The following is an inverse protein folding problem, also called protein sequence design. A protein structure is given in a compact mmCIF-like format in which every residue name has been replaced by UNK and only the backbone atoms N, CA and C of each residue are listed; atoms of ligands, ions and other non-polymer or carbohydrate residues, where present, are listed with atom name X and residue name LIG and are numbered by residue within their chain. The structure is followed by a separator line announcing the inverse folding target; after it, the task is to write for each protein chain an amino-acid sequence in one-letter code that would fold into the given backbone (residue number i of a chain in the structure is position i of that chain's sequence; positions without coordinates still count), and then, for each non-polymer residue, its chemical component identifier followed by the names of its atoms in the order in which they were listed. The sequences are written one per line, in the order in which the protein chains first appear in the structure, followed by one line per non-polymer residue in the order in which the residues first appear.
data_IF_446410317050
#
_entry.id   IF_446410317050
#
_cell.length_a   1.000
_cell.length_b   1.000
_cell.length_c   1.000
_cell.angle_alpha   90.00
_cell.angle_beta   90.00
_cell.angle_gamma   90.00
#
_symmetry.space_group_name_H-M   'P 1'
#
loop_
_entity.id
_entity.type
_entity.pdbx_description
1 polymer ?
#
# COMPACT_ATOMS: atom_id res chain seq x y z
N UNK A 1 -23.93 -44.30 72.98
CA UNK A 1 -24.04 -45.98 72.31
C UNK A 1 -24.17 -45.95 71.02
N UNK A 2 -23.29 -46.58 70.22
CA UNK A 2 -23.83 -47.97 69.78
C UNK A 2 -25.17 -48.21 68.75
N UNK A 3 -24.90 -48.41 67.81
CA UNK A 3 -24.39 -49.17 66.89
C UNK A 3 -24.72 -48.76 65.29
N UNK A 4 -24.20 -48.70 63.98
CA UNK A 4 -24.03 -50.26 63.04
C UNK A 4 -24.82 -50.71 62.48
N UNK A 5 -24.31 -51.41 61.23
CA UNK A 5 -24.91 -52.65 60.48
C UNK A 5 -25.34 -52.48 59.82
N UNK A 6 -25.54 -53.11 58.34
CA UNK A 6 -25.12 -53.78 57.43
C UNK A 6 -25.81 -53.29 56.12
N UNK A 7 -25.33 -53.93 54.79
CA UNK A 7 -24.05 -53.76 53.98
C UNK A 7 -24.45 -54.68 52.26
N UNK A 8 -23.92 -55.06 51.92
CA UNK A 8 -23.47 -55.46 50.17
C UNK A 8 -22.87 -54.62 49.35
N UNK A 9 -21.64 -54.91 48.82
CA UNK A 9 -20.81 -55.92 48.67
C UNK A 9 -21.05 -56.30 47.23
N UNK A 10 -20.00 -55.62 46.87
CA UNK A 10 -19.07 -55.73 45.36
C UNK A 10 -17.72 -55.44 45.21
N UNK A 11 -16.93 -56.24 45.21
CA UNK A 11 -15.14 -55.97 45.42
C UNK A 11 -14.94 -55.77 44.29
N UNK A 12 -13.69 -54.98 44.07
CA UNK A 12 -12.43 -54.77 43.82
C UNK A 12 -11.67 -55.23 42.15
N UNK A 13 -11.21 -54.94 41.58
CA UNK A 13 -9.99 -54.75 41.40
C UNK A 13 -9.41 -54.04 40.57
N UNK A 14 -8.03 -53.42 40.79
CA UNK A 14 -7.45 -52.19 40.48
C UNK A 14 -6.65 -52.70 39.49
N UNK A 15 -6.60 -52.09 38.81
CA UNK A 15 -5.31 -52.18 37.36
C UNK A 15 -4.99 -50.96 37.29
N UNK A 16 -3.78 -50.24 37.65
CA UNK A 16 -2.92 -48.86 37.26
C UNK A 16 -2.30 -49.16 36.41
N UNK A 17 -2.05 -48.24 35.23
CA UNK A 17 -1.24 -47.97 34.23
C UNK A 17 -1.05 -46.46 33.91
N UNK A 18 0.09 -46.30 34.11
CA UNK A 18 0.81 -45.15 33.57
C UNK A 18 1.23 -44.69 31.96
N UNK A 19 0.74 -43.86 31.42
CA UNK A 19 1.50 -43.06 30.29
C UNK A 19 1.44 -41.79 30.35
N UNK A 20 2.58 -41.16 30.62
CA UNK A 20 3.47 -40.28 30.00
C UNK A 20 2.94 -38.73 29.83
N UNK A 21 3.41 -37.86 30.60
CA UNK A 21 3.95 -36.54 30.41
C UNK A 21 3.87 -36.24 28.63
N UNK A 22 3.89 -35.09 27.69
CA UNK A 22 3.97 -34.44 26.89
C UNK A 22 3.82 -33.03 26.83
N UNK A 23 4.89 -32.49 27.20
CA UNK A 23 4.79 -30.93 26.93
C UNK A 23 4.45 -30.80 25.79
N UNK A 24 3.14 -29.63 25.25
CA UNK A 24 3.42 -29.39 24.06
C UNK A 24 4.04 -28.00 24.39
N UNK A 25 5.12 -28.15 22.95
CA UNK A 25 5.88 -27.34 22.36
C UNK A 25 5.14 -27.09 21.58
N UNK A 26 5.56 -26.08 21.16
CA UNK A 26 5.21 -24.76 20.07
C UNK A 26 5.13 -25.42 19.06
N UNK A 27 3.80 -25.10 17.96
CA UNK A 27 4.01 -24.83 16.58
C UNK A 27 3.55 -23.52 16.11
N UNK A 28 4.95 -22.15 16.46
CA UNK A 28 4.58 -21.15 15.73
C UNK A 28 5.46 -21.49 14.38
N UNK A 29 4.69 -21.88 13.49
CA UNK A 29 4.86 -22.34 12.11
C UNK A 29 5.11 -20.74 11.18
N UNK A 30 6.67 -20.06 11.34
CA UNK A 30 7.18 -19.26 11.10
C UNK A 30 6.64 -19.69 9.23
N UNK A 31 5.75 -18.34 8.70
CA UNK A 31 5.51 -18.30 7.58
C UNK A 31 6.75 -17.65 7.47
N UNK A 32 7.96 -18.29 6.05
CA UNK A 32 8.53 -18.03 5.57
C UNK A 32 8.35 -17.28 4.42
N UNK A 33 8.36 -16.18 4.77
CA UNK A 33 8.19 -15.32 3.29
C UNK A 33 9.36 -15.50 2.34
N UNK A 34 8.46 -16.36 1.40
CA UNK A 34 9.57 -16.36 0.33
C UNK A 34 9.49 -15.30 -0.47
N UNK A 35 10.70 -14.81 0.08
CA UNK A 35 11.55 -13.52 -0.71
C UNK A 35 11.00 -14.05 -1.83
N UNK A 36 10.77 -13.47 -3.09
CA UNK A 36 10.52 -13.40 -4.65
C UNK A 36 11.63 -12.66 -4.88
N UNK A 37 13.09 -13.26 -5.36
CA UNK A 37 14.24 -12.08 -5.85
C UNK A 37 13.76 -11.87 -6.84
N UNK A 38 13.80 -10.51 -6.61
CA UNK A 38 13.42 -9.79 -7.68
C UNK A 38 14.69 -9.33 -8.54
N UNK A 39 14.41 -9.41 -9.80
CA UNK A 39 15.93 -8.84 -10.91
C UNK A 39 16.49 -7.64 -10.71
N UNK A 40 17.61 -7.96 -10.34
CA UNK A 40 18.72 -6.88 -9.86
C UNK A 40 18.90 -7.07 -8.63
N UNK A 41 18.40 -7.51 -7.77
CA UNK A 41 19.14 -8.00 -6.14
C UNK A 41 20.68 -8.88 -6.30
N UNK A 42 21.18 -8.56 -5.14
CA UNK A 42 22.08 -8.84 -4.75
C UNK A 42 22.54 -9.80 -3.54
N UNK A 43 22.94 -11.30 -3.98
CA UNK A 43 23.37 -12.00 -2.70
C UNK A 43 24.86 -11.53 -2.08
N UNK A 44 24.38 -11.71 -0.89
CA UNK A 44 26.23 -11.31 -0.39
C UNK A 44 26.43 -12.82 0.51
N UNK A 45 27.85 -13.50 0.15
CA UNK A 45 28.00 -14.81 1.11
C UNK A 45 26.97 -15.76 0.70
N UNK A 46 26.42 -16.11 -0.73
CA UNK A 46 25.42 -16.52 -0.39
C UNK A 46 24.49 -16.99 0.56
N UNK A 47 24.66 -15.92 1.55
CA UNK A 47 23.24 -16.17 2.91
C UNK A 47 22.34 -15.05 3.26
N UNK A 48 22.90 -13.84 2.34
CA UNK A 48 22.19 -12.29 2.86
C UNK A 48 21.55 -11.92 1.65
N UNK A 49 20.54 -11.82 1.15
CA UNK A 49 19.71 -11.21 0.22
C UNK A 49 19.65 -9.55 0.36
N UNK A 50 20.16 -8.77 -0.73
CA UNK A 50 20.11 -7.70 -0.89
C UNK A 50 18.86 -7.23 -2.24
N UNK A 51 17.92 -6.58 -1.86
CA UNK A 51 16.65 -6.14 -3.20
C UNK A 51 17.64 -5.07 -3.44
N UNK A 52 17.48 -4.84 -5.01
CA UNK A 52 17.95 -4.00 -5.51
C UNK A 52 17.68 -2.33 -5.02
N UNK A 53 18.23 -1.28 -5.10
CA UNK A 53 18.16 0.02 -4.97
C UNK A 53 16.64 0.20 -5.81
N UNK A 54 15.82 1.11 -4.43
CA UNK A 54 14.51 1.67 -5.48
C UNK A 54 15.25 2.35 -6.36
N UNK A 55 14.55 2.82 -7.44
CA UNK A 55 15.18 3.51 -8.67
C UNK A 55 14.82 4.68 -7.84
N UNK A 56 15.84 5.69 -8.31
CA UNK A 56 16.05 7.17 -7.42
C UNK A 56 14.74 7.85 -7.77
N UNK A 57 13.68 7.87 -6.41
CA UNK A 57 12.35 9.24 -6.70
C UNK A 57 12.84 10.15 -7.92
N UNK A 58 12.11 10.61 -9.00
CA UNK A 58 11.84 11.76 -9.20
C UNK A 58 13.56 12.25 -10.54
N UNK A 59 13.94 11.04 -10.82
CA UNK A 59 14.91 11.45 -12.12
C UNK A 59 14.58 10.82 -12.96
N UNK A 60 13.37 11.64 -13.56
CA UNK A 60 12.73 11.83 -14.94
C UNK A 60 14.08 12.75 -15.72
N UNK A 61 14.78 12.03 -16.60
CA UNK A 61 15.76 12.68 -17.79
C UNK A 61 15.06 13.58 -18.20
N UNK A 62 15.65 14.65 -18.28
CA UNK A 62 14.92 15.55 -19.61
C UNK A 62 14.35 14.92 -20.95
N UNK A 63 12.99 15.00 -21.11
CA UNK A 63 12.23 14.17 -22.29
C UNK A 63 12.52 12.96 -22.03
N UNK A 64 12.45 11.83 -21.21
CA UNK A 64 11.86 10.72 -20.87
C UNK A 64 10.71 10.82 -20.81
N UNK A 65 9.65 9.33 -21.03
CA UNK A 65 8.09 8.82 -20.77
C UNK A 65 7.86 9.38 -19.70
N UNK A 66 6.43 10.08 -19.14
CA UNK A 66 5.96 10.22 -17.51
C UNK A 66 4.62 9.83 -17.91
N UNK A 67 4.02 9.04 -17.01
CA UNK A 67 2.52 8.98 -16.67
C UNK A 67 2.19 10.10 -16.35
N UNK A 68 0.95 10.21 -17.09
CA UNK A 68 -0.17 11.53 -16.42
C UNK A 68 -1.87 11.41 -15.98
N UNK A 69 -2.08 11.71 -15.73
CA UNK A 69 -3.81 11.54 -15.49
C UNK A 69 -4.31 12.10 -16.70
N UNK A 70 -4.97 12.36 -17.81
CA UNK A 70 -5.83 12.79 -18.58
C UNK A 70 -6.85 13.36 -18.04
N UNK A 71 -8.17 11.88 -17.51
CA UNK A 71 -9.08 12.70 -16.66
C UNK A 71 -9.68 11.68 -15.27
N UNK A 72 -10.53 11.85 -14.69
CA UNK A 72 -11.45 10.96 -13.70
C UNK A 72 -12.71 11.17 -13.94
N UNK A 73 -13.27 9.79 -14.04
CA UNK A 73 -14.67 9.50 -14.46
C UNK A 73 -15.37 9.16 -13.19
N UNK A 74 -16.03 9.72 -12.84
CA UNK A 74 -16.75 9.62 -11.10
C UNK A 74 -18.39 9.58 -11.29
N UNK A 75 -19.13 7.91 -11.08
CA UNK A 75 -20.04 7.43 -11.04
C UNK A 75 -20.79 7.28 -9.53
N UNK A 76 -21.95 8.43 -9.78
CA UNK A 76 -22.61 7.99 -7.87
C UNK A 76 -21.91 8.26 -7.16
N UNK A 77 -20.56 8.89 -7.12
CA UNK A 77 -19.53 8.71 -6.01
C UNK A 77 -19.66 9.87 -5.11
N UNK A 78 -19.30 10.15 -4.04
CA UNK A 78 -20.00 11.43 -3.08
C UNK A 78 -21.16 12.41 -3.62
N UNK A 79 -20.31 13.34 -3.96
CA UNK A 79 -21.00 14.47 -4.14
C UNK A 79 -21.50 14.39 -5.38
N UNK A 80 -20.89 13.54 -6.21
CA UNK A 80 -21.12 13.59 -7.63
C UNK A 80 -22.45 12.69 -7.99
N UNK A 81 -23.91 12.89 -8.53
CA UNK A 81 -24.49 11.97 -8.91
C UNK A 81 -24.68 12.13 -10.42
N UNK A 82 -24.60 10.27 -10.57
CA UNK A 82 -24.52 10.01 -12.05
C UNK A 82 -22.97 9.74 -12.48
N UNK A 83 -22.75 10.08 -13.32
CA UNK A 83 -21.56 10.27 -14.64
C UNK A 83 -21.01 11.38 -14.70
N UNK A 84 -19.93 11.97 -13.46
CA UNK A 84 -19.14 12.88 -13.92
C UNK A 84 -17.76 12.80 -14.61
N UNK A 85 -17.19 13.50 -15.39
CA UNK A 85 -15.90 13.36 -15.86
C UNK A 85 -15.33 15.07 -15.55
N UNK A 86 -14.26 14.82 -14.52
CA UNK A 86 -13.52 15.78 -13.94
C UNK A 86 -11.78 15.81 -15.02
N UNK A 87 -11.96 17.10 -15.59
CA UNK A 87 -11.15 17.29 -17.07
C UNK A 87 -11.23 17.38 -18.59
N UNK A 88 -10.82 17.23 -18.93
CA UNK A 88 -9.25 16.95 -19.49
C UNK A 88 -8.33 17.52 -17.70
N UNK A 89 -7.41 16.70 -17.94
CA UNK A 89 -6.24 17.82 -16.44
C UNK A 89 -5.11 18.42 -17.90
N UNK A 90 -4.37 19.27 -17.41
CA UNK A 90 -3.14 19.94 -18.27
C UNK A 90 -2.17 18.61 -17.91
N UNK A 91 -1.62 18.61 -19.05
CA UNK A 91 0.16 17.92 -18.59
C UNK A 91 1.00 18.49 -18.43
N UNK A 92 0.87 19.44 -17.88
CA UNK A 92 1.81 20.78 -16.66
C UNK A 92 1.53 20.54 -15.69
N UNK A 93 0.63 21.37 -15.42
CA UNK A 93 -0.18 21.67 -13.79
C UNK A 93 -1.56 22.35 -14.14
N UNK A 94 -2.65 21.74 -13.50
CA UNK A 94 -4.03 21.85 -13.15
C UNK A 94 -4.11 22.21 -11.80
N UNK A 95 -5.07 23.84 -11.36
CA UNK A 95 -5.43 23.92 -10.73
C UNK A 95 -6.57 23.70 -10.20
N UNK A 96 -7.55 23.23 -9.17
CA UNK A 96 -8.49 22.84 -8.53
C UNK A 96 -9.63 24.06 -7.98
N UNK A 97 -10.36 24.91 -8.82
CA UNK A 97 -10.91 25.58 -7.66
C UNK A 97 -12.61 25.94 -8.16
N UNK A 98 -12.93 26.67 -6.78
CA UNK A 98 -14.50 26.51 -6.52
C UNK A 98 -14.64 26.61 -5.13
N UNK A 99 -16.68 27.41 -4.88
CA UNK A 99 -17.06 27.96 -3.40
C UNK A 99 -16.59 26.53 -2.67
N UNK A 100 -16.82 26.72 -1.21
CA UNK A 100 -16.62 26.09 -0.12
C UNK A 100 -17.66 25.32 -0.13
N UNK A 101 -17.59 23.72 -0.04
CA UNK A 101 -18.60 22.62 0.20
C UNK A 101 -18.83 22.03 -1.69
N UNK A 102 -18.10 22.64 -2.92
CA UNK A 102 -18.31 22.79 -4.17
C UNK A 102 -17.45 20.74 -4.38
N UNK A 103 -17.73 20.16 -3.49
CA UNK A 103 -16.82 18.98 -3.63
C UNK A 103 -15.56 18.77 -4.42
N UNK A 104 -14.70 20.04 -4.32
CA UNK A 104 -13.44 20.03 -4.59
C UNK A 104 -12.19 18.58 -3.73
N UNK A 105 -12.65 18.69 -2.30
CA UNK A 105 -11.85 17.56 -1.72
C UNK A 105 -12.28 16.33 -2.02
N UNK A 106 -13.49 16.20 -2.89
CA UNK A 106 -14.47 14.64 -3.19
C UNK A 106 -13.30 14.69 -4.56
N UNK A 107 -12.16 15.28 -5.01
CA UNK A 107 -11.58 14.87 -6.32
C UNK A 107 -10.60 14.46 -5.85
N UNK A 108 -9.53 14.61 -4.81
CA UNK A 108 -8.67 13.58 -3.95
C UNK A 108 -9.63 12.69 -3.23
N UNK A 109 -10.59 12.70 -3.17
CA UNK A 109 -11.18 11.45 -2.28
C UNK A 109 -11.48 10.35 -3.51
N UNK A 110 -11.91 11.13 -4.79
CA UNK A 110 -11.75 9.97 -5.98
C UNK A 110 -10.64 9.04 -6.37
N UNK A 111 -9.00 9.87 -6.62
CA UNK A 111 -8.21 9.56 -6.24
C UNK A 111 -7.90 8.30 -5.08
N UNK A 112 -7.85 8.73 -3.87
CA UNK A 112 -7.60 7.94 -2.47
C UNK A 112 -8.40 6.49 -2.67
N UNK A 113 -9.60 6.53 -2.90
CA UNK A 113 -10.76 5.93 -3.49
C UNK A 113 -10.08 4.46 -4.34
N UNK A 114 -9.62 5.13 -5.34
CA UNK A 114 -8.83 4.29 -6.74
C UNK A 114 -7.82 3.60 -6.25
N UNK A 115 -6.78 4.10 -5.31
CA UNK A 115 -5.48 4.09 -5.05
C UNK A 115 -5.50 3.22 -3.53
N UNK A 116 -6.44 3.24 -2.57
CA UNK A 116 -6.21 2.16 -1.85
C UNK A 116 -5.38 2.92 -0.38
N UNK A 117 -5.08 4.36 -0.14
CA UNK A 117 -4.03 5.05 0.34
C UNK A 117 -4.58 5.52 1.73
N UNK A 118 -6.18 5.06 1.54
CA UNK A 118 -7.01 5.72 2.92
C UNK A 118 -6.74 4.83 4.61
N UNK A 119 -5.91 3.81 4.45
CA UNK A 119 -5.72 2.57 5.73
C UNK A 119 -5.30 3.96 6.71
N UNK A 120 -4.89 5.21 6.97
CA UNK A 120 -4.64 5.27 8.07
C UNK A 120 -5.36 6.77 8.88
N UNK A 121 -6.37 7.20 8.21
CA UNK A 121 -7.20 8.44 8.57
C UNK A 121 -8.67 8.57 8.12
N UNK A 122 -9.02 7.90 6.92
CA UNK A 122 -10.86 7.40 7.46
C UNK A 122 -11.26 6.43 8.68
N UNK A 123 -12.37 7.36 9.59
CA UNK A 123 -12.72 6.80 10.56
C UNK A 123 -13.87 5.96 10.23
N UNK A 124 -13.77 5.37 9.09
CA UNK A 124 -15.13 4.62 8.36
C UNK A 124 -14.62 3.59 7.53
N UNK A 125 -14.34 2.27 8.18
CA UNK A 125 -13.79 1.05 7.03
C UNK A 125 -15.02 0.70 5.99
N UNK A 126 -16.30 1.51 5.74
CA UNK A 126 -16.89 1.29 5.42
C UNK A 126 -16.81 1.74 3.53
N UNK A 127 -16.67 1.02 2.98
CA UNK A 127 -16.60 1.69 1.22
C UNK A 127 -18.06 1.95 1.13
N UNK A 128 -19.22 1.23 1.20
CA UNK A 128 -20.33 1.71 0.75
C UNK A 128 -21.01 3.09 1.54
N UNK A 129 -20.11 3.95 1.84
CA UNK A 129 -20.51 5.29 2.62
C UNK A 129 -20.00 6.26 1.50
N UNK A 130 -19.15 5.92 0.55
CA UNK A 130 -18.91 6.95 -0.58
C UNK A 130 -19.65 6.69 -1.56
N UNK A 131 -21.05 5.98 -1.79
CA UNK A 131 -22.04 6.04 -2.83
C UNK A 131 -22.86 7.49 -2.37
N UNK A 132 -22.87 8.09 -3.89
CA UNK A 132 -24.14 9.22 -4.16
C UNK A 132 -25.00 8.87 -2.88
N UNK A 133 -25.52 9.57 -2.17
CA UNK A 133 -26.93 10.00 -0.95
C UNK A 133 -27.24 10.84 -1.38
N UNK A 134 -28.47 11.62 -2.15
CA UNK A 134 -29.35 12.50 -2.26
C UNK A 134 -30.87 12.39 -2.27
N UNK A 135 -31.69 13.34 -1.67
CA UNK A 135 -33.07 13.59 -1.69
C UNK A 135 -33.62 12.78 -3.03
N UNK A 136 -33.13 13.10 -4.46
CA UNK A 136 -33.40 12.97 -5.50
C UNK A 136 -33.05 11.46 -6.10
N UNK A 137 -31.88 11.13 -5.46
CA UNK A 137 -31.25 9.69 -5.92
C UNK A 137 -31.26 8.87 -4.71
N UNK A 138 -32.08 8.19 -4.22
CA UNK A 138 -31.98 7.24 -3.11
C UNK A 138 -31.45 6.24 -2.90
N UNK A 139 -31.91 5.33 -4.21
CA UNK A 139 -31.50 4.29 -4.62
C UNK A 139 -30.46 3.57 -5.89
N UNK A 140 -28.92 4.27 -5.21
CA UNK A 140 -28.04 4.11 -5.98
C UNK A 140 -27.16 3.00 -5.19
N UNK A 141 -27.21 1.53 -5.87
CA UNK A 141 -26.67 0.63 -5.26
C UNK A 141 -24.92 0.52 -5.48
N UNK A 142 -24.21 1.45 -6.34
CA UNK A 142 -22.90 0.66 -6.62
C UNK A 142 -22.36 2.25 -6.74
N UNK A 143 -21.07 2.64 -6.73
CA UNK A 143 -20.19 4.11 -7.27
C UNK A 143 -18.91 3.15 -8.01
N UNK A 144 -18.77 3.88 -9.04
CA UNK A 144 -17.49 3.81 -9.76
C UNK A 144 -16.81 4.96 -9.94
N UNK A 145 -15.26 4.90 -9.98
CA UNK A 145 -14.48 5.56 -9.97
C UNK A 145 -13.33 5.17 -11.04
N UNK A 146 -13.19 5.98 -12.22
CA UNK A 146 -11.97 5.84 -13.13
C UNK A 146 -10.91 6.48 -13.21
N UNK A 147 -9.53 6.84 -12.84
CA UNK A 147 -8.97 6.79 -13.47
C UNK A 147 -7.70 6.81 -14.47
N UNK A 148 -7.99 7.59 -15.74
CA UNK A 148 -7.34 7.47 -17.05
C UNK A 148 -5.87 7.89 -16.97
N UNK A 149 -5.44 7.12 -17.45
CA UNK A 149 -3.85 7.61 -17.51
C UNK A 149 -2.98 7.68 -18.86
N UNK A 150 -2.44 8.40 -19.13
CA UNK A 150 -1.98 8.25 -20.54
C UNK A 150 -0.39 8.44 -20.55
N UNK A 151 0.41 8.19 -21.34
CA UNK A 151 1.59 8.47 -21.20
C UNK A 151 2.21 8.94 -22.00
N UNK A 152 3.05 10.44 -21.70
CA UNK A 152 3.87 11.54 -22.41
C UNK A 152 5.17 11.64 -22.71
N UNK A 153 5.30 12.36 -23.81
CA UNK A 153 7.23 11.93 -23.86
C UNK A 153 7.39 13.79 -24.07
N UNK A 154 8.11 14.51 -23.40
CA UNK A 154 8.91 15.77 -24.27
C UNK A 154 9.83 15.71 -25.37
N UNK A 155 9.85 16.07 -26.31
CA UNK A 155 11.02 15.93 -27.39
C UNK A 155 11.85 16.95 -27.46
N UNK A 156 12.92 16.83 -27.61
CA UNK A 156 14.20 17.71 -28.01
C UNK A 156 13.44 19.50 -28.17
N UNK A 157 12.62 18.91 -29.55
CA UNK A 157 11.87 20.63 -30.00
C UNK A 157 11.07 20.78 -29.44
N UNK A 158 10.30 20.31 -27.91
CA UNK A 158 9.57 21.44 -26.89
C UNK A 158 8.01 20.53 -27.53
N UNK A 159 7.64 19.58 -28.25
CA UNK A 159 6.75 19.45 -28.43
C UNK A 159 6.02 18.15 -27.99
N UNK A 160 5.30 17.56 -27.62
CA UNK A 160 4.66 16.30 -26.38
C UNK A 160 4.04 15.67 -27.17
N UNK A 161 4.79 14.57 -27.20
CA UNK A 161 4.10 13.07 -27.69
C UNK A 161 3.83 12.39 -27.36
N UNK A 162 2.16 12.26 -27.35
CA UNK A 162 1.18 10.97 -26.83
C UNK A 162 1.42 9.66 -27.42
N UNK A 163 1.19 8.08 -26.44
CA UNK A 163 1.29 7.26 -26.68
C UNK A 163 0.27 7.05 -26.97
N UNK A 164 -0.49 6.71 -27.95
CA UNK A 164 -2.10 6.23 -27.59
C UNK A 164 -2.45 4.75 -27.05
N UNK A 165 -1.07 4.22 -27.67
CA UNK A 165 -0.81 2.53 -27.39
C UNK A 165 -0.71 2.40 -26.08
N UNK A 166 -0.47 3.10 -24.87
CA UNK A 166 -0.01 3.01 -23.38
C UNK A 166 -0.64 3.46 -22.48
N UNK A 167 -2.05 4.13 -23.09
CA UNK A 167 -2.93 4.36 -22.43
C UNK A 167 -4.11 3.29 -21.71
N UNK A 168 -4.12 3.31 -20.49
CA UNK A 168 -4.86 2.14 -20.05
C UNK A 168 -5.71 3.14 -18.54
N UNK A 169 -6.85 2.50 -18.53
CA UNK A 169 -7.98 3.11 -17.28
C UNK A 169 -7.83 2.29 -15.60
N UNK A 170 -7.45 2.44 -14.73
CA UNK A 170 -8.12 1.94 -13.40
C UNK A 170 -8.94 2.20 -12.30
N UNK A 171 -9.71 1.62 -12.39
CA UNK A 171 -11.13 1.80 -11.75
C UNK A 171 -10.94 0.74 -10.73
N UNK A 172 -12.53 1.35 -9.40
CA UNK A 172 -12.83 0.73 -8.08
C UNK A 172 -13.78 0.82 -8.28
N UNK A 173 -14.63 -0.54 -8.17
CA UNK A 173 -16.44 -0.17 -8.24
C UNK A 173 -16.62 -0.84 -6.90
N UNK A 174 -17.79 0.24 -6.04
CA UNK A 174 -17.70 -0.37 -4.65
C UNK A 174 -19.44 -0.49 -4.10
N UNK A 175 -19.99 -1.08 -3.56
CA UNK A 175 -21.48 -1.64 -3.75
C UNK A 175 -21.79 -1.25 -2.14
N UNK A 176 -22.96 -1.04 -2.04
CA UNK A 176 -23.84 -0.81 -0.62
C UNK A 176 -23.53 -2.31 0.66
N UNK A 177 -23.06 -3.08 0.36
CA UNK A 177 -22.74 -4.31 0.78
C UNK A 177 -21.17 -3.86 1.22
N UNK A 178 -20.54 -3.04 1.05
CA UNK A 178 -19.41 -3.20 1.44
C UNK A 178 -18.48 -4.12 0.51
N UNK A 179 -18.61 -4.66 -0.30
CA UNK A 179 -17.84 -5.48 -1.34
C UNK A 179 -17.47 -3.97 -2.44
N UNK A 180 -16.45 -4.28 -2.97
CA UNK A 180 -15.25 -3.55 -4.11
C UNK A 180 -14.60 -4.30 -5.09
N UNK A 181 -14.57 -4.30 -5.82
CA UNK A 181 -13.20 -5.28 -7.20
C UNK A 181 -12.90 -3.81 -7.85
N UNK A 182 -11.66 -4.32 -8.31
CA UNK A 182 -10.99 -3.16 -8.99
C UNK A 182 -10.56 -4.04 -10.19
N UNK A 183 -10.87 -2.69 -11.63
CA UNK A 183 -10.58 -3.50 -13.12
C UNK A 183 -9.82 -2.89 -13.65
N UNK A 184 -8.79 -3.29 -14.62
CA UNK A 184 -7.79 -2.50 -15.47
C UNK A 184 -8.26 -2.93 -16.40
N UNK A 185 -8.69 -1.66 -17.73
CA UNK A 185 -8.99 -1.77 -19.07
C UNK A 185 -10.12 -2.51 -18.97
N UNK A 186 -10.89 -2.34 -17.86
CA UNK A 186 -11.89 -3.52 -18.25
C UNK A 186 -12.31 -4.48 -17.85
N UNK A 187 -11.35 -5.09 -17.34
CA UNK A 187 -10.69 -6.39 -16.92
C UNK A 187 -10.77 -6.28 -15.28
N UNK A 188 -11.43 -6.91 -14.75
CA UNK A 188 -11.15 -7.19 -12.87
C UNK A 188 -10.31 -8.25 -13.09
N UNK A 189 -9.02 -7.20 -11.56
CA UNK A 189 -7.61 -7.78 -11.16
C UNK A 189 -7.49 -7.63 -9.77
N UNK A 190 -6.60 -7.60 -9.33
CA UNK A 190 -6.80 -7.64 -7.53
C UNK A 190 -5.78 -6.20 -7.68
N UNK A 191 -5.69 -6.01 -6.22
CA UNK A 191 -4.88 -4.68 -6.21
C UNK A 191 -3.45 -4.54 -6.01
N UNK A 192 -2.95 -5.50 -6.12
CA UNK A 192 -1.43 -5.93 -6.44
C UNK A 192 -1.19 -5.67 -7.63
N UNK A 193 -2.11 -6.23 -8.20
CA UNK A 193 -1.91 -5.96 -10.07
C UNK A 193 -1.75 -4.41 -10.40
N UNK A 194 -2.65 -3.71 -9.71
CA UNK A 194 -2.56 -2.51 -9.92
C UNK A 194 -1.32 -1.03 -9.61
N UNK A 195 -0.97 -1.89 -8.19
CA UNK A 195 0.77 -1.60 -7.38
C UNK A 195 1.20 -1.53 -8.35
N UNK A 196 1.79 -2.88 -8.83
CA UNK A 196 2.70 -3.35 -9.76
C UNK A 196 2.50 -2.74 -11.37
N UNK A 197 1.39 -2.65 -11.99
CA UNK A 197 0.78 -1.53 -12.84
C UNK A 197 1.76 -0.43 -13.13
N UNK A 198 0.87 0.16 -11.85
CA UNK A 198 1.79 1.82 -11.46
C UNK A 198 3.13 1.97 -11.36
N UNK A 199 3.40 0.94 -10.72
CA UNK A 199 5.12 1.07 -10.48
C UNK A 199 6.46 0.20 -11.81
N UNK A 200 5.28 -0.49 -12.83
CA UNK A 200 6.11 -0.28 -14.11
C UNK A 200 6.70 1.33 -14.66
N UNK A 201 5.45 2.22 -14.55
CA UNK A 201 5.23 3.50 -15.25
C UNK A 201 5.62 4.54 -13.97
N UNK A 202 6.72 3.76 -12.99
CA UNK A 202 7.41 5.05 -12.03
C UNK A 202 6.29 5.87 -11.34
N UNK A 203 5.45 5.02 -10.81
CA UNK A 203 4.47 5.51 -9.56
C UNK A 203 4.50 4.35 -8.73
N UNK A 204 5.46 4.59 -7.15
CA UNK A 204 5.47 3.75 -6.22
C UNK A 204 3.96 4.25 -5.02
N UNK A 205 3.48 3.24 -4.67
CA UNK A 205 2.53 3.39 -3.77
C UNK A 205 2.22 2.80 -2.79
N UNK A 206 3.36 1.87 -2.49
CA UNK A 206 3.64 1.72 -1.07
C UNK A 206 4.31 2.61 0.05
N UNK A 207 5.07 3.65 -0.71
CA UNK A 207 5.58 4.66 -0.06
C UNK A 207 4.90 6.02 0.17
N UNK A 208 3.89 5.59 -0.73
CA UNK A 208 2.75 6.77 -0.69
C UNK A 208 2.95 8.56 -1.33
N UNK A 209 4.11 8.71 -1.94
CA UNK A 209 5.04 9.48 -2.30
C UNK A 209 4.23 10.73 -2.53
N UNK A 210 3.79 10.35 -4.14
CA UNK A 210 3.05 10.72 -4.76
C UNK A 210 1.74 11.89 -4.55
N UNK A 211 1.00 11.75 -2.86
CA UNK A 211 0.07 12.15 -2.06
C UNK A 211 0.12 13.11 -1.69
N UNK A 212 -0.04 14.55 -1.50
CA UNK A 212 0.07 15.08 -0.45
C UNK A 212 -1.03 15.79 0.36
N UNK A 213 -1.50 15.15 1.31
CA UNK A 213 -2.53 15.36 2.13
C UNK A 213 -2.29 16.87 3.18
N UNK A 214 -3.59 17.02 3.80
CA UNK A 214 -4.12 18.49 4.59
C UNK A 214 -3.38 17.71 5.85
N UNK A 215 -2.61 18.36 6.77
CA UNK A 215 -1.86 17.79 8.17
C UNK A 215 -0.58 17.04 7.82
N UNK A 216 -0.06 16.93 6.55
CA UNK A 216 1.38 15.93 6.35
C UNK A 216 2.48 16.75 6.54
N UNK A 217 2.22 18.14 6.12
CA UNK A 217 3.32 19.11 6.75
C UNK A 217 3.49 19.28 7.99
N UNK A 218 2.17 19.54 8.55
CA UNK A 218 2.28 19.25 10.11
C UNK A 218 3.07 18.00 10.87
N UNK A 219 2.59 16.66 10.32
CA UNK A 219 3.46 15.16 10.44
C UNK A 219 4.50 15.25 10.70
N UNK A 220 5.05 16.18 9.08
CA UNK A 220 7.27 15.99 9.05
C UNK A 220 7.15 17.07 9.84
N UNK A 221 6.45 18.37 10.39
CA UNK A 221 7.17 19.34 11.44
C UNK A 221 7.41 18.90 12.58
N UNK A 222 6.42 17.71 13.21
CA UNK A 222 6.61 17.32 14.66
C UNK A 222 7.48 15.81 14.61
N UNK A 223 7.65 15.40 13.35
CA UNK A 223 8.73 14.00 13.23
C UNK A 223 9.68 14.00 14.46
N UNK A 224 9.97 12.92 14.91
CA UNK A 224 11.40 13.39 15.93
C UNK A 224 12.23 12.76 15.38
N UNK A 225 13.26 13.04 15.31
CA UNK A 225 15.03 12.71 14.90
C UNK A 225 14.74 11.55 14.81
N UNK A 226 14.56 10.54 15.65
CA UNK A 226 14.38 8.91 15.24
C UNK A 226 13.14 8.28 15.73
N UNK A 227 12.68 7.58 15.45
CA UNK A 227 11.76 6.14 16.14
C UNK A 227 12.13 6.14 17.33
N UNK A 228 10.58 5.86 18.45
CA UNK A 228 11.18 5.66 19.76
C UNK A 228 10.86 4.12 19.79
N UNK A 229 10.26 3.75 19.11
CA UNK A 229 10.42 1.89 18.73
C UNK A 229 10.75 1.55 17.59
N UNK A 230 11.26 0.09 16.89
CA UNK A 230 11.36 -0.04 15.96
C UNK A 230 9.61 -0.46 15.38
N UNK A 231 8.87 -0.41 16.26
CA UNK A 231 7.35 -0.58 15.43
C UNK A 231 6.17 0.80 15.60
N UNK A 232 6.94 1.76 16.16
CA UNK A 232 6.52 3.06 15.80
C UNK A 232 6.21 3.36 14.37
N UNK A 233 5.00 2.96 14.35
CA UNK A 233 4.32 3.27 12.82
C UNK A 233 4.01 5.00 12.52
N UNK A 234 4.59 6.11 13.28
CA UNK A 234 4.97 7.32 13.02
C UNK A 234 6.10 7.53 12.45
N UNK A 235 7.29 6.86 12.39
CA UNK A 235 8.02 7.07 11.48
C UNK A 235 9.10 8.03 12.60
N UNK A 236 10.38 8.10 12.47
CA UNK A 236 11.28 9.31 13.10
C UNK A 236 11.79 9.88 11.49
N UNK A 237 12.20 11.22 11.51
CA UNK A 237 12.82 11.66 10.58
C UNK A 237 14.14 10.62 10.06
N UNK A 238 14.80 10.03 10.63
CA UNK A 238 16.16 9.06 10.43
C UNK A 238 15.27 8.33 9.11
N UNK A 239 14.12 7.79 9.69
CA UNK A 239 13.75 6.02 9.20
C UNK A 239 12.86 6.68 7.58
N UNK A 240 12.53 8.04 7.85
CA UNK A 240 11.53 8.35 6.54
C UNK A 240 12.58 8.92 5.58
N UNK A 241 13.93 9.22 6.00
CA UNK A 241 14.89 9.54 5.06
C UNK A 241 16.06 8.30 4.52
N UNK A 242 15.89 6.84 5.11
CA UNK A 242 16.29 6.03 4.98
C UNK A 242 15.54 5.72 3.75
N UNK A 243 14.19 5.61 3.88
CA UNK A 243 12.95 5.06 2.88
C UNK A 243 13.22 5.81 1.68
N UNK A 244 13.65 6.84 1.52
CA UNK A 244 13.55 8.22 0.61
C UNK A 244 15.06 7.94 -0.21
N UNK A 245 15.91 7.09 0.54
CA UNK A 245 17.10 6.47 -0.32
C UNK A 245 17.32 5.36 -0.77
N UNK A 246 16.44 4.39 -0.07
CA UNK A 246 16.30 3.27 -0.02
C UNK A 246 17.04 2.72 0.62
N UNK A 247 18.06 3.06 1.60
CA UNK A 247 19.22 2.72 2.42
C UNK A 247 18.54 1.69 3.97
N UNK A 248 17.21 1.65 3.87
CA UNK A 248 16.44 1.04 4.68
C UNK A 248 16.30 -0.21 4.36
N UNK A 249 16.38 -1.08 2.93
CA UNK A 249 16.78 -2.47 2.90
C UNK A 249 18.16 -2.66 2.83
N UNK A 250 19.08 -2.14 3.69
CA UNK A 250 20.00 -2.36 4.58
C UNK A 250 20.06 -3.22 5.63
N UNK A 251 19.02 -2.57 6.31
CA UNK A 251 18.89 -2.79 7.37
C UNK A 251 19.32 -4.08 8.35
N UNK A 252 18.35 -4.92 7.66
CA UNK A 252 18.61 -6.40 8.03
C UNK A 252 19.81 -7.17 7.73
N UNK A 253 20.52 -7.05 6.50
CA UNK A 253 21.34 -7.35 6.14
C UNK A 253 22.85 -6.93 7.23
N UNK A 254 23.29 -5.93 7.79
CA UNK A 254 23.64 -5.42 8.60
C UNK A 254 23.31 -6.16 9.84
N UNK A 255 22.28 -6.07 10.19
CA UNK A 255 21.99 -6.68 11.87
C UNK A 255 22.71 -8.34 11.60
N UNK A 256 22.26 -8.93 10.70
CA UNK A 256 22.79 -10.53 10.18
C UNK A 256 24.57 -10.70 10.40
N UNK A 257 25.42 -9.54 9.87
CA UNK A 257 26.59 -9.52 10.21
C UNK A 257 27.37 -8.58 10.53
N UNK A 258 27.78 -7.60 11.76
CA UNK A 258 28.48 -6.86 11.97
C UNK A 258 29.60 -6.25 11.79
N UNK A 259 30.47 -7.54 11.09
CA UNK A 259 31.61 -7.39 10.52
C UNK A 259 31.51 -6.76 9.37
N UNK A 260 30.34 -7.32 8.34
CA UNK A 260 30.43 -6.74 7.29
C UNK A 260 30.08 -5.07 6.61
N UNK A 261 30.03 -4.52 8.11
CA UNK A 261 29.73 -2.81 7.81
C UNK A 261 30.92 -1.97 7.51
N UNK A 262 32.00 -2.93 7.79
CA UNK A 262 33.46 -2.32 6.97
C UNK A 262 33.37 -2.69 5.88
N UNK A 263 33.38 -3.57 5.58
CA UNK A 263 33.25 -4.08 3.94
C UNK A 263 32.72 -3.45 2.66
N UNK A 264 31.22 -2.81 4.00
CA UNK A 264 30.10 -2.14 3.42
C UNK A 264 30.61 -0.51 2.95
N UNK A 265 31.34 -0.02 3.66
CA UNK A 265 32.23 1.42 3.47
C UNK A 265 32.95 0.97 2.26
N UNK A 266 33.61 0.02 2.26
CA UNK A 266 34.55 -0.47 0.51
C UNK A 266 33.50 0.08 -0.33
N UNK A 267 32.12 -0.73 -0.31
CA UNK A 267 30.99 -1.26 -1.53
C UNK A 267 30.56 0.61 -2.05
N UNK A 268 29.86 1.06 -0.95
CA UNK A 268 29.89 2.63 -1.31
C UNK A 268 30.57 3.54 -1.76
N UNK A 269 32.10 3.16 -1.57
CA UNK A 269 32.50 4.10 -2.58
C UNK A 269 33.37 4.03 -3.44
N UNK A 270 32.98 2.33 -3.89
CA UNK A 270 33.22 1.70 -4.75
C UNK A 270 32.55 2.91 -6.30
N UNK A 271 33.31 3.24 -7.35
CA UNK A 271 33.08 3.91 -8.43
C UNK A 271 31.34 3.64 -9.23
N UNK A 272 30.61 2.41 -8.46
CA UNK A 272 29.69 1.83 -9.26
C UNK A 272 28.48 1.89 -8.26
N UNK A 273 28.46 3.31 -7.51
CA UNK A 273 27.37 3.65 -6.74
C UNK A 273 26.83 4.72 -6.96
#
# INVERSE_FOLDING_TARGET
MKRASAGGSGRKEKTREATEESSVVSDEENEKETFEMEPGGRMVDDIIYIPPPPPPSLTFDEGSPRLIISHITNDNFKSYAGKHILGPFNKGFTAIVGPNASGKSNVIDSLLFVFECRAQKLQSKKVGVLIHSSNEHQNIESCTVSVHFEVIQRLPSGELLNFEDRKFVVSRTAFRDNSSYYCIGGKQCTFKEIQRKLLENGVDMDHNRFLILQGEVESISLMKPKAASEQDSSGGMLEYLEDVIGSSRLKEPVKLDPDWAGEFTKLVNSPVF
#
